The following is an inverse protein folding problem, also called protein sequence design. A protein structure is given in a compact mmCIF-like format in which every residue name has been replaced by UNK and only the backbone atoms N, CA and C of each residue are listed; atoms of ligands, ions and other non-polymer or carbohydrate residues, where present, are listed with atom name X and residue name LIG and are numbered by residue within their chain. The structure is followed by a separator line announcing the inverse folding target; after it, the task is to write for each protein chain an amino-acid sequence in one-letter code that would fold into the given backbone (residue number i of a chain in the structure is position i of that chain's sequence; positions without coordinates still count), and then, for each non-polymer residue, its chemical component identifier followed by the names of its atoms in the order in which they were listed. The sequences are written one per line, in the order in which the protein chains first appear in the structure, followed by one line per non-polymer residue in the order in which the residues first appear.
data_IF_916186750729
#
_entry.id   IF_916186750729
#
_cell.length_a   1.000
_cell.length_b   1.000
_cell.length_c   1.000
_cell.angle_alpha   90.00
_cell.angle_beta   90.00
_cell.angle_gamma   90.00
#
_symmetry.space_group_name_H-M   'P 1'
#
loop_
_entity.id
_entity.type
_entity.pdbx_description
1 polymer ?
#
# COMPACT_ATOMS: atom_id res chain seq x y z
N UNK A 1 -18.19 40.49 16.74
CA UNK A 1 -18.91 39.23 15.91
C UNK A 1 -17.91 38.74 15.18
N UNK A 2 -17.57 37.37 16.01
CA UNK A 2 -17.09 36.13 15.12
C UNK A 2 -17.38 36.31 14.20
N UNK A 3 -16.80 36.57 12.94
CA UNK A 3 -17.15 35.85 11.47
C UNK A 3 -17.08 34.49 11.47
N UNK A 4 -18.40 34.43 11.40
CA UNK A 4 -18.41 32.78 10.58
C UNK A 4 -17.92 32.24 9.37
N UNK A 5 -16.99 32.26 9.14
CA UNK A 5 -16.46 32.08 8.12
C UNK A 5 -16.26 30.20 8.16
N UNK A 6 -16.88 30.08 6.92
CA UNK A 6 -16.85 28.04 6.54
C UNK A 6 -15.66 28.49 6.06
N UNK A 7 -14.78 27.43 6.93
CA UNK A 7 -13.67 27.02 6.14
C UNK A 7 -13.73 25.92 4.93
N UNK A 8 -14.55 25.63 5.11
CA UNK A 8 -14.70 24.75 3.75
C UNK A 8 -14.84 25.37 1.97
N UNK A 9 -14.86 26.62 2.39
CA UNK A 9 -14.92 27.41 1.15
C UNK A 9 -13.89 28.04 0.61
N UNK A 10 -12.71 27.65 1.18
CA UNK A 10 -11.25 27.94 0.85
C UNK A 10 -10.34 27.12 0.17
N UNK A 11 -11.06 26.00 0.79
CA UNK A 11 -10.38 24.23 0.41
C UNK A 11 -9.79 24.34 -1.00
N UNK A 12 -8.72 24.01 -1.83
CA UNK A 12 -8.43 23.95 -2.67
C UNK A 12 -9.67 22.48 -3.19
N UNK A 13 -10.18 22.63 -4.33
CA UNK A 13 -11.09 21.32 -4.79
C UNK A 13 -10.66 20.84 -6.22
N UNK A 14 -10.80 19.37 -6.47
CA UNK A 14 -10.77 18.86 -7.68
C UNK A 14 -12.57 18.43 -8.67
N UNK A 15 -12.64 18.89 -9.32
CA UNK A 15 -13.65 18.51 -10.20
C UNK A 15 -13.64 16.64 -10.34
N UNK A 16 -14.48 15.99 -9.95
CA UNK A 16 -14.65 14.57 -10.61
C UNK A 16 -16.29 14.51 -11.17
N UNK A 17 -16.01 13.76 -12.10
CA UNK A 17 -17.03 13.07 -12.94
C UNK A 17 -17.78 11.71 -11.84
N UNK A 18 -19.10 12.18 -11.60
CA UNK A 18 -19.71 10.72 -10.43
C UNK A 18 -19.32 9.39 -10.90
N UNK A 19 -19.25 9.37 -12.50
CA UNK A 19 -19.03 8.27 -13.24
C UNK A 19 -18.16 7.32 -12.80
N UNK A 20 -16.52 8.36 -12.97
CA UNK A 20 -15.42 7.49 -12.72
C UNK A 20 -15.31 7.86 -10.89
N UNK A 21 -16.65 7.29 -10.41
CA UNK A 21 -16.25 7.21 -8.21
C UNK A 21 -17.31 6.23 -8.06
N UNK A 22 -16.62 4.92 -7.61
CA UNK A 22 -17.58 3.72 -7.52
C UNK A 22 -17.03 3.64 -5.74
N UNK A 23 -18.02 3.09 -4.89
CA UNK A 23 -17.69 2.57 -3.45
C UNK A 23 -17.91 1.01 -3.76
N UNK A 24 -16.47 0.63 -3.10
CA UNK A 24 -16.92 -0.68 -2.85
C UNK A 24 -17.18 -1.16 -1.48
N UNK A 25 -18.17 -2.01 -1.54
CA UNK A 25 -18.40 -2.56 -0.32
C UNK A 25 -18.37 -3.90 0.84
N UNK A 26 -17.31 -3.89 0.03
CA UNK A 26 -16.92 -5.63 0.83
C UNK A 26 -15.23 -5.58 0.94
N UNK A 27 -14.55 -6.28 1.13
CA UNK A 27 -13.19 -6.69 1.23
C UNK A 27 -12.95 -7.49 0.22
N UNK A 28 -14.04 -8.52 -0.26
CA UNK A 28 -13.71 -9.11 -1.56
C UNK A 28 -13.88 -8.81 -2.61
N UNK A 29 -14.56 -7.72 -2.93
CA UNK A 29 -14.57 -6.91 -3.88
C UNK A 29 -13.51 -5.93 -4.43
N UNK A 30 -13.03 -5.21 -3.19
CA UNK A 30 -11.93 -4.57 -3.23
C UNK A 30 -10.68 -5.36 -3.23
N UNK A 31 -10.45 -6.75 -2.89
CA UNK A 31 -9.78 -7.91 -3.50
C UNK A 31 -9.26 -7.28 -5.07
N UNK A 32 -10.51 -7.88 -5.39
CA UNK A 32 -10.74 -8.18 -6.77
C UNK A 32 -10.65 -6.86 -7.86
N UNK A 33 -11.11 -6.03 -7.31
CA UNK A 33 -10.62 -4.81 -7.81
C UNK A 33 -9.43 -4.50 -8.30
N UNK A 34 -8.19 -4.76 -6.61
CA UNK A 34 -6.82 -4.29 -6.51
C UNK A 34 -5.95 -5.25 -7.25
N UNK A 35 -6.75 -6.52 -7.66
CA UNK A 35 -5.84 -7.42 -8.06
C UNK A 35 -5.98 -7.16 -9.67
N UNK A 36 -6.88 -6.63 -10.24
CA UNK A 36 -7.55 -6.47 -11.68
C UNK A 36 -6.93 -5.38 -11.81
N UNK A 37 -6.64 -4.07 -10.88
CA UNK A 37 -6.05 -2.93 -11.39
C UNK A 37 -4.34 -3.15 -11.40
N UNK A 38 -3.99 -4.43 -10.65
CA UNK A 38 -2.41 -4.40 -10.81
C UNK A 38 -2.31 -5.27 -11.93
N UNK A 39 -3.07 -6.25 -12.49
CA UNK A 39 -2.45 -7.12 -13.85
C UNK A 39 -2.85 -6.09 -14.97
N UNK A 40 -3.49 -5.09 -15.45
CA UNK A 40 -3.81 -4.22 -16.13
C UNK A 40 -2.68 -2.87 -16.41
N UNK A 41 -2.00 -2.33 -14.54
CA UNK A 41 -1.12 -1.54 -14.98
C UNK A 41 -0.09 -1.37 -15.74
N UNK A 42 0.20 -0.38 -16.40
CA UNK A 42 1.19 -0.35 -17.45
C UNK A 42 2.22 0.96 -17.39
N UNK A 43 2.00 1.99 -16.91
CA UNK A 43 3.11 2.66 -15.96
C UNK A 43 3.61 2.77 -14.61
N UNK A 44 2.68 2.61 -13.71
CA UNK A 44 2.89 2.71 -12.03
C UNK A 44 2.04 2.44 -11.21
N UNK A 45 2.30 1.73 -10.26
CA UNK A 45 1.63 1.08 -8.96
C UNK A 45 2.24 2.18 -7.40
N UNK A 46 1.82 2.73 -7.01
CA UNK A 46 2.37 3.02 -5.64
C UNK A 46 1.28 2.18 -4.39
N UNK A 47 1.74 1.79 -3.65
CA UNK A 47 0.73 1.23 -2.55
C UNK A 47 1.30 1.76 -0.87
N UNK A 48 -0.04 2.89 -0.17
CA UNK A 48 0.95 3.06 0.73
C UNK A 48 -0.13 2.09 2.15
N UNK A 49 0.27 1.26 2.88
CA UNK A 49 -0.59 0.48 3.56
C UNK A 49 -0.03 0.79 4.81
N UNK A 50 -0.42 -0.07 6.53
CA UNK A 50 0.21 0.02 7.17
C UNK A 50 1.16 -0.97 7.26
N UNK A 51 0.61 -2.11 7.13
CA UNK A 51 2.40 -3.36 6.07
C UNK A 51 1.06 -4.09 4.86
N UNK A 52 1.91 -4.85 4.99
CA UNK A 52 1.16 -6.12 4.29
C UNK A 52 1.89 -7.48 4.83
N UNK A 53 0.73 -8.01 5.78
CA UNK A 53 1.29 -9.45 6.44
C UNK A 53 1.50 -10.54 5.42
N UNK A 54 2.58 -11.09 6.55
CA UNK A 54 2.95 -12.38 6.04
C UNK A 54 1.84 -13.55 6.20
N UNK A 55 0.92 -13.25 5.15
CA UNK A 55 -0.48 -14.34 5.07
C UNK A 55 -0.92 -14.66 3.85
N UNK A 56 -1.78 -15.36 3.44
CA UNK A 56 -2.29 -15.96 2.35
C UNK A 56 -2.67 -14.13 1.31
N UNK A 57 -3.27 -13.25 1.67
CA UNK A 57 -3.87 -12.18 1.56
C UNK A 57 -2.30 -11.56 0.67
N UNK A 58 -1.67 -11.18 1.82
CA UNK A 58 -0.09 -9.92 1.76
C UNK A 58 0.79 -10.81 0.56
N UNK A 59 0.68 -11.91 0.47
CA UNK A 59 1.53 -13.01 -0.37
C UNK A 59 1.18 -12.60 -1.78
N UNK A 60 -0.48 -13.24 -1.77
CA UNK A 60 -1.38 -12.92 -3.11
C UNK A 60 -0.87 -11.70 -3.98
N UNK A 61 -1.14 -10.33 -2.96
CA UNK A 61 -0.73 -9.02 -3.65
C UNK A 61 0.74 -8.84 -4.04
N UNK A 62 1.40 -9.40 -2.81
CA UNK A 62 3.24 -9.31 -3.71
C UNK A 62 3.34 -10.26 -5.19
N UNK A 63 2.89 -11.63 -5.07
CA UNK A 63 2.82 -12.08 -6.10
C UNK A 63 2.36 -11.66 -7.24
N UNK A 64 0.90 -10.67 -7.35
CA UNK A 64 0.41 -10.24 -8.37
C UNK A 64 1.40 -8.81 -8.86
N UNK A 65 2.02 -7.72 -7.95
CA UNK A 65 2.86 -7.20 -8.11
C UNK A 65 4.20 -7.75 -8.53
N UNK A 66 4.46 -8.36 -8.34
CA UNK A 66 5.88 -8.97 -9.02
C UNK A 66 5.89 -9.63 -10.27
N UNK A 67 4.93 -10.40 -10.38
CA UNK A 67 4.30 -10.69 -11.78
C UNK A 67 4.37 -9.69 -12.58
N UNK A 68 3.24 -8.50 -12.25
CA UNK A 68 3.15 -7.69 -13.62
C UNK A 68 4.89 -6.71 -13.51
N UNK A 69 5.78 -6.46 -12.65
CA UNK A 69 7.03 -6.39 -12.49
C UNK A 69 7.72 -7.14 -14.14
N UNK A 70 7.54 -8.58 -13.71
CA UNK A 70 8.72 -9.80 -14.88
C UNK A 70 7.74 -9.28 -15.99
N UNK A 71 6.22 -8.71 -16.01
CA UNK A 71 6.30 -8.61 -17.20
C UNK A 71 6.37 -7.26 -18.01
N UNK A 72 6.21 -6.29 -17.32
CA UNK A 72 6.56 -5.11 -17.52
C UNK A 72 7.91 -4.73 -17.00
N UNK A 73 9.22 -4.90 -17.23
CA UNK A 73 10.32 -4.45 -16.13
C UNK A 73 10.21 -2.86 -15.91
N UNK A 74 9.88 -2.36 -17.13
CA UNK A 74 9.53 -0.70 -16.92
C UNK A 74 8.19 -0.07 -16.00
N UNK A 75 7.51 -0.72 -15.58
CA UNK A 75 6.24 -0.39 -14.52
C UNK A 75 7.04 0.09 -13.12
N UNK A 76 6.65 1.02 -12.72
CA UNK A 76 7.02 2.23 -11.90
C UNK A 76 6.22 1.59 -10.29
N UNK A 77 6.89 0.68 -9.02
CA UNK A 77 6.09 0.01 -8.59
C UNK A 77 7.04 0.76 -7.33
N UNK A 78 6.05 1.01 -6.42
CA UNK A 78 6.58 1.48 -5.23
C UNK A 78 5.80 1.07 -3.68
N UNK A 79 6.30 0.38 -2.72
CA UNK A 79 5.57 -0.12 -1.51
C UNK A 79 5.65 0.76 -0.32
N UNK A 80 5.37 1.53 0.24
CA UNK A 80 5.28 2.16 1.24
C UNK A 80 4.54 1.62 2.44
N UNK A 81 5.29 1.05 3.56
CA UNK A 81 4.89 0.51 4.95
C UNK A 81 5.65 1.25 6.02
N UNK A 82 4.79 0.81 7.33
CA UNK A 82 5.31 1.49 8.43
C UNK A 82 6.15 0.48 9.03
N UNK A 83 7.73 1.48 9.08
CA UNK A 83 8.68 1.18 9.57
C UNK A 83 8.69 0.10 10.65
N UNK A 84 7.76 0.63 11.79
CA UNK A 84 8.19 -0.35 13.49
C UNK A 84 7.37 -1.90 13.01
N UNK A 85 5.72 -1.83 12.29
CA UNK A 85 5.21 -2.98 11.59
C UNK A 85 6.22 -3.59 10.97
N UNK A 86 6.38 -3.54 9.83
CA UNK A 86 7.15 -4.05 9.06
C UNK A 86 8.13 -5.05 9.95
N UNK A 87 8.64 -4.50 10.79
CA UNK A 87 10.13 -5.25 10.91
C UNK A 87 9.51 -6.33 12.76
N UNK A 88 8.55 -6.45 12.84
CA UNK A 88 8.22 -7.06 14.15
C UNK A 88 7.23 -8.38 13.96
N UNK A 89 7.55 -9.45 14.49
CA UNK A 89 6.23 -10.45 14.57
C UNK A 89 5.02 -10.26 15.36
N UNK A 90 3.80 -10.87 14.54
CA UNK A 90 2.51 -10.90 15.87
C UNK A 90 2.72 -10.73 17.13
N UNK A 91 2.48 -9.90 17.92
CA UNK A 91 2.44 -9.90 19.13
C UNK A 91 1.93 -11.25 20.04
N UNK A 92 2.53 -12.20 21.05
CA UNK A 92 2.43 -13.16 21.08
C UNK A 92 2.99 -14.82 20.23
N UNK A 93 3.57 -14.31 19.25
CA UNK A 93 3.88 -15.93 18.25
C UNK A 93 5.77 -15.47 18.34
N UNK A 94 6.59 -16.60 18.14
CA UNK A 94 7.81 -16.98 18.20
C UNK A 94 8.70 -16.06 17.66
N UNK A 95 9.77 -15.65 17.95
CA UNK A 95 10.61 -14.28 17.34
C UNK A 95 11.00 -14.03 15.84
N UNK A 96 10.29 -13.52 15.32
CA UNK A 96 10.50 -13.02 13.73
C UNK A 96 10.91 -12.38 13.42
N UNK A 97 11.63 -11.76 12.07
CA UNK A 97 11.70 -10.66 11.75
C UNK A 97 10.86 -10.14 10.94
N UNK A 98 9.37 -10.18 11.11
CA UNK A 98 8.25 -9.65 10.68
C UNK A 98 7.97 -9.52 9.63
N UNK A 99 6.95 -8.75 8.72
CA UNK A 99 6.93 -9.01 6.79
C UNK A 99 7.74 -8.48 6.27
N UNK A 100 9.16 -8.07 7.09
CA UNK A 100 10.32 -7.61 6.22
C UNK A 100 10.71 -8.77 5.67
N UNK A 101 11.03 -9.94 6.85
CA UNK A 101 12.16 -11.19 6.23
C UNK A 101 10.60 -11.42 4.59
N UNK A 102 9.59 -11.15 4.50
CA UNK A 102 8.53 -11.88 3.31
C UNK A 102 9.42 -10.78 2.44
N UNK A 103 9.46 -9.38 2.70
CA UNK A 103 9.76 -8.38 1.84
C UNK A 103 11.15 -8.95 0.59
N UNK A 104 11.83 -9.04 1.95
CA UNK A 104 13.40 -9.59 1.43
C UNK A 104 13.27 -10.80 0.30
N UNK A 105 12.48 -11.59 0.90
CA UNK A 105 12.25 -13.22 0.62
C UNK A 105 11.71 -13.12 -0.98
N UNK A 106 10.68 -12.09 -1.30
CA UNK A 106 9.85 -11.67 -2.92
C UNK A 106 11.10 -10.96 -3.40
N UNK A 107 11.78 -9.85 -2.95
CA UNK A 107 13.17 -9.35 -3.67
C UNK A 107 14.41 -10.29 -4.04
N UNK A 108 14.19 -11.04 -3.44
CA UNK A 108 15.44 -11.79 -3.63
C UNK A 108 14.55 -13.29 -4.76
N UNK A 109 13.72 -13.12 -4.57
CA UNK A 109 12.93 -14.68 -5.81
C UNK A 109 12.86 -13.97 -6.71
N UNK A 110 12.60 -12.95 -7.45
CA UNK A 110 12.32 -12.47 -8.30
C UNK A 110 13.50 -11.35 -9.48
N UNK A 111 14.32 -11.79 -10.89
CA UNK A 111 14.71 -10.83 -11.57
C UNK A 111 14.79 -9.45 -11.27
N UNK A 112 13.46 -9.06 -11.01
CA UNK A 112 13.12 -7.58 -11.49
C UNK A 112 12.73 -7.10 -10.28
N UNK A 113 13.41 -6.57 -8.83
CA UNK A 113 12.59 -6.13 -7.23
C UNK A 113 11.88 -5.35 -7.45
N UNK A 114 11.48 -5.10 -6.66
CA UNK A 114 10.43 -4.15 -5.95
C UNK A 114 10.63 -3.29 -5.04
N UNK A 115 10.99 -2.24 -4.74
CA UNK A 115 11.27 -1.40 -3.43
C UNK A 115 10.08 -1.46 -2.65
N UNK A 116 10.41 -1.87 -1.68
CA UNK A 116 9.57 -1.74 0.08
C UNK A 116 10.14 -0.95 1.04
N UNK A 117 9.54 0.31 1.00
CA UNK A 117 10.19 1.76 1.87
C UNK A 117 9.33 1.28 3.45
N UNK A 118 10.20 1.13 4.46
CA UNK A 118 9.38 1.56 5.88
C UNK A 118 9.59 2.88 6.32
N UNK A 119 8.19 3.25 6.17
CA UNK A 119 8.36 5.09 6.64
C UNK A 119 8.51 5.12 8.03
N UNK A 120 9.56 5.69 8.73
CA UNK A 120 9.69 6.02 10.14
C UNK A 120 8.48 7.20 10.90
N UNK A 121 7.42 7.03 10.63
CA UNK A 121 6.51 8.46 10.96
C UNK A 121 7.03 8.81 12.54
N UNK A 122 7.92 7.98 13.56
CA UNK A 122 8.33 8.40 14.76
C UNK A 122 9.29 7.83 15.24
N UNK A 123 10.22 8.13 15.60
CA UNK A 123 11.14 6.76 16.82
C UNK A 123 10.75 5.70 17.36
N UNK A 124 9.55 5.71 17.58
CA UNK A 124 8.91 4.72 18.22
C UNK A 124 7.57 4.77 18.01
N UNK A 125 7.08 3.31 18.05
CA UNK A 125 5.75 2.95 17.29
C UNK A 125 4.55 3.85 18.17
N UNK A 126 4.71 2.95 19.79
CA UNK A 126 3.75 4.16 20.41
C UNK A 126 3.43 5.08 20.58
N UNK A 127 4.33 6.26 19.53
CA UNK A 127 4.40 8.06 19.52
C UNK A 127 3.76 7.91 17.63
N UNK A 128 3.36 7.05 17.33
CA UNK A 128 3.40 7.12 15.70
C UNK A 128 3.39 6.01 14.78
N UNK A 129 2.31 5.79 14.01
CA UNK A 129 2.59 4.82 12.63
C UNK A 129 2.13 5.37 11.29
N UNK A 130 2.83 5.07 10.42
CA UNK A 130 2.14 5.35 9.08
C UNK A 130 0.25 4.80 8.75
N UNK A 131 -0.14 6.21 9.04
CA UNK A 131 -1.82 5.81 8.88
C UNK A 131 -2.19 5.97 7.33
N UNK A 132 -1.17 7.10 6.58
CA UNK A 132 -1.59 7.12 5.13
C UNK A 132 -2.31 6.01 4.82
N UNK A 133 -3.18 6.41 3.84
CA UNK A 133 -4.36 5.08 3.00
C UNK A 133 -4.18 6.12 1.17
N UNK A 134 -3.61 5.61 0.37
CA UNK A 134 -4.11 5.15 -0.82
C UNK A 134 -3.32 4.60 -2.07
N UNK A 135 -3.71 4.15 -3.05
CA UNK A 135 -3.23 3.32 -3.86
C UNK A 135 -3.82 4.20 -5.36
N UNK A 136 -2.67 3.86 -6.19
CA UNK A 136 -2.39 4.43 -7.39
C UNK A 136 -2.09 3.27 -8.09
N UNK A 137 -2.93 2.97 -9.20
CA UNK A 137 -2.41 2.46 -10.59
C UNK A 137 -2.74 2.93 -11.80
N UNK A 138 -1.80 3.06 -12.32
CA UNK A 138 -2.29 3.82 -13.71
C UNK A 138 -2.78 5.98 -13.55
#
# INVERSE_FOLDING_TARGET
MIVNRNPFEQLPSLAINPEDFDVLYSAETFRTRLLDAISKATSRIYLVALYLEDDEAGREILTALYEAKQRNPGLDINICVDWHRAQRGLIGAETSEGNSALYKAFADQYQHAIPVYGIPVRGREVFGVLHLKGFVVD
#
